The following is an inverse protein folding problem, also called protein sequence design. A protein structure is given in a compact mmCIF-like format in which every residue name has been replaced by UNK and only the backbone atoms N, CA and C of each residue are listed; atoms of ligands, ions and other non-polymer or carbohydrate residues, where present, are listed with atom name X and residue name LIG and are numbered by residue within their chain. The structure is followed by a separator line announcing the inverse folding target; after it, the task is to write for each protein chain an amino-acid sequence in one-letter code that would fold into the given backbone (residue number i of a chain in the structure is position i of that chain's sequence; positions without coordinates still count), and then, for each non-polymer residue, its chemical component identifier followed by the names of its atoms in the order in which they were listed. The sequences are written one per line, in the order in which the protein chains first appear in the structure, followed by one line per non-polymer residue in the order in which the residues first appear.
data_IF_966309396605
#
_entry.id   IF_966309396605
#
_cell.length_a   1.000
_cell.length_b   1.000
_cell.length_c   1.000
_cell.angle_alpha   90.00
_cell.angle_beta   90.00
_cell.angle_gamma   90.00
#
_symmetry.space_group_name_H-M   'P 1'
#
loop_
_entity.id
_entity.type
_entity.pdbx_description
1 polymer ?
#
# COMPACT_ATOMS: atom_id res chain seq x y z
N UNK A 1 24.40 1.28 -2.27
CA UNK A 1 23.07 2.45 -3.12
C UNK A 1 23.33 3.90 -2.89
N UNK A 2 23.23 4.51 -3.34
CA UNK A 2 23.13 6.30 -2.74
C UNK A 2 21.82 6.39 -2.39
N UNK A 3 21.70 6.90 -1.20
CA UNK A 3 20.29 7.08 -1.12
C UNK A 3 19.65 8.92 -1.26
N UNK A 4 18.93 8.84 -2.23
CA UNK A 4 19.35 10.01 -2.61
C UNK A 4 18.33 11.08 -1.67
N UNK A 5 18.64 12.19 -1.38
CA UNK A 5 18.48 13.14 -0.65
C UNK A 5 17.15 13.57 -0.99
N UNK A 6 16.07 13.88 0.08
CA UNK A 6 14.61 14.33 -0.13
C UNK A 6 14.33 16.00 -0.88
N UNK A 7 13.92 16.00 -2.07
CA UNK A 7 13.92 16.91 -2.86
C UNK A 7 13.09 17.72 -2.42
N UNK A 8 13.02 19.22 -1.79
CA UNK A 8 12.35 20.34 -1.53
C UNK A 8 12.16 21.35 -2.55
N UNK A 9 10.68 21.80 -2.41
CA UNK A 9 10.73 22.53 -3.58
C UNK A 9 9.59 24.28 -3.13
N UNK A 10 9.11 24.72 -3.61
CA UNK A 10 8.47 26.07 -3.24
C UNK A 10 6.99 25.94 -3.82
N UNK A 11 6.16 26.19 -3.11
CA UNK A 11 4.66 26.03 -3.30
C UNK A 11 4.15 27.30 -2.96
N UNK A 12 3.24 27.92 -3.80
CA UNK A 12 2.30 28.63 -2.98
C UNK A 12 0.81 27.99 -2.17
N UNK A 13 0.84 28.39 -1.41
CA UNK A 13 -0.43 27.91 -0.54
C UNK A 13 -1.03 29.09 0.23
N UNK A 14 -2.13 29.47 -0.09
CA UNK A 14 -2.94 30.38 0.44
C UNK A 14 -2.26 32.09 0.27
N UNK A 15 -1.76 31.97 -1.08
CA UNK A 15 -0.85 33.80 -1.16
C UNK A 15 0.78 33.47 -0.59
N UNK A 16 1.10 32.63 0.01
CA UNK A 16 2.23 32.51 0.57
C UNK A 16 2.90 31.66 -0.07
N UNK A 17 4.83 31.77 -0.36
CA UNK A 17 5.54 31.09 -0.52
C UNK A 17 5.61 30.11 0.74
N UNK A 18 5.46 28.56 0.17
CA UNK A 18 6.23 27.49 1.67
C UNK A 18 6.96 26.90 0.68
N UNK A 19 8.16 26.05 1.70
CA UNK A 19 8.52 25.14 0.72
C UNK A 19 8.60 23.45 1.41
N UNK A 20 8.11 23.07 0.67
CA UNK A 20 7.42 21.53 0.51
C UNK A 20 8.72 20.87 0.55
N UNK A 21 9.50 19.61 1.37
CA UNK A 21 10.06 18.41 0.88
C UNK A 21 8.78 17.45 0.52
N UNK A 22 8.82 16.91 -0.66
CA UNK A 22 8.56 15.71 -1.01
C UNK A 22 8.84 14.70 -0.51
N UNK A 23 8.72 13.66 0.31
CA UNK A 23 9.89 12.47 0.42
C UNK A 23 9.38 11.97 -1.11
N UNK A 24 10.97 11.86 -1.42
CA UNK A 24 11.00 10.43 -2.94
C UNK A 24 10.18 9.69 -3.01
N UNK A 25 9.60 8.84 -4.06
CA UNK A 25 8.67 7.55 -3.80
C UNK A 25 9.21 6.92 -2.60
N UNK A 26 8.43 6.53 -1.72
CA UNK A 26 8.69 5.82 -0.40
C UNK A 26 8.70 4.54 -1.37
N UNK A 27 10.03 3.76 -0.77
CA UNK A 27 10.47 2.38 -1.11
C UNK A 27 9.55 1.38 -0.86
N UNK A 28 9.04 0.71 -1.87
CA UNK A 28 8.15 -0.26 -1.88
C UNK A 28 8.29 -1.07 -0.72
N UNK A 29 9.58 -1.84 -0.42
CA UNK A 29 10.43 -2.39 0.30
C UNK A 29 9.76 -1.61 1.75
N UNK A 30 9.96 -0.33 1.97
CA UNK A 30 9.89 0.14 3.19
C UNK A 30 8.33 0.07 3.86
N UNK A 31 7.28 0.35 2.88
CA UNK A 31 5.61 0.43 2.78
C UNK A 31 5.30 -1.01 3.26
N UNK A 32 5.93 -2.04 2.63
CA UNK A 32 5.68 -3.80 3.11
C UNK A 32 6.23 -4.15 4.31
N UNK A 33 7.48 -3.69 5.07
CA UNK A 33 8.18 -4.02 6.00
C UNK A 33 7.61 -3.08 6.85
N UNK A 34 7.02 -1.92 7.18
CA UNK A 34 6.00 -1.20 8.05
C UNK A 34 4.73 -2.16 8.37
N UNK A 35 4.08 -2.37 7.21
CA UNK A 35 2.66 -3.69 7.09
C UNK A 35 2.81 -4.79 7.72
N UNK A 36 4.45 -5.05 7.98
CA UNK A 36 4.61 -6.57 8.23
C UNK A 36 4.97 -6.87 9.97
N UNK A 37 5.57 -5.34 10.05
CA UNK A 37 5.63 -4.93 11.61
C UNK A 37 4.56 -4.43 12.42
N UNK A 38 3.55 -3.85 11.81
CA UNK A 38 2.30 -3.20 12.51
C UNK A 38 1.00 -3.75 12.22
N UNK A 39 1.07 -5.27 11.01
CA UNK A 39 0.04 -5.55 11.21
C UNK A 39 -0.18 -7.09 11.36
N UNK A 40 -1.10 -7.99 11.84
CA UNK A 40 -0.76 -9.59 11.83
C UNK A 40 -1.44 -9.49 10.62
N UNK A 41 -0.69 -11.11 10.59
CA UNK A 41 -1.38 -12.28 8.64
C UNK A 41 -2.87 -11.86 8.91
N UNK A 42 -3.46 -11.98 9.81
CA UNK A 42 -5.24 -12.00 9.72
C UNK A 42 -5.79 -10.40 9.35
N UNK A 43 -5.19 -9.70 10.39
CA UNK A 43 -5.28 -8.02 9.58
C UNK A 43 -5.09 -8.05 7.69
N UNK A 44 -4.09 -8.29 7.73
CA UNK A 44 -3.53 -8.58 6.38
C UNK A 44 -4.22 -9.23 5.03
N UNK A 45 -5.01 -10.17 5.37
CA UNK A 45 -5.83 -11.27 5.14
C UNK A 45 -7.07 -10.47 4.91
N UNK A 46 -7.77 -9.73 5.74
CA UNK A 46 -9.07 -9.27 5.77
C UNK A 46 -8.61 -8.39 4.65
N UNK A 47 -7.90 -7.23 4.84
CA UNK A 47 -7.88 -5.86 3.90
C UNK A 47 -7.71 -6.66 2.77
N UNK A 48 -6.88 -7.73 1.97
CA UNK A 48 -6.99 -8.10 0.86
C UNK A 48 -8.48 -8.80 0.31
N UNK A 49 -9.04 -9.57 1.52
CA UNK A 49 -10.74 -10.09 1.05
C UNK A 49 -11.58 -8.92 0.50
N UNK A 50 -11.27 -7.66 1.05
CA UNK A 50 -12.14 -6.08 0.62
C UNK A 50 -11.55 -5.81 -0.35
N UNK A 51 -10.39 -5.96 -0.84
CA UNK A 51 -10.17 -5.15 -1.92
C UNK A 51 -9.80 -6.29 -3.16
N UNK A 52 -10.40 -7.65 -3.48
CA UNK A 52 -10.11 -8.50 -4.60
C UNK A 52 -11.76 -8.08 -5.33
N UNK A 53 -13.20 -7.98 -4.36
CA UNK A 53 -14.01 -7.89 -5.48
C UNK A 53 -14.01 -6.22 -5.87
N UNK A 54 -13.24 -5.21 -5.03
CA UNK A 54 -13.65 -3.50 -5.97
C UNK A 54 -13.28 -3.69 -7.16
N UNK A 55 -14.26 -3.03 -7.67
CA UNK A 55 -14.49 -2.57 -9.41
C UNK A 55 -14.90 -1.39 -9.19
N UNK A 56 -14.26 0.07 -10.17
CA UNK A 56 -14.99 1.08 -10.19
C UNK A 56 -15.11 1.34 -11.54
N UNK A 57 -15.44 2.95 -12.31
CA UNK A 57 -15.22 3.30 -13.15
C UNK A 57 -13.99 3.93 -14.07
N UNK A 58 -12.60 3.73 -13.14
CA UNK A 58 -11.57 4.14 -13.87
C UNK A 58 -10.56 2.84 -13.53
N UNK A 59 -10.16 2.59 -14.92
CA UNK A 59 -9.43 1.26 -14.69
C UNK A 59 -7.78 1.49 -14.31
N UNK A 60 -7.27 2.76 -14.23
CA UNK A 60 -6.43 2.88 -13.71
C UNK A 60 -6.70 2.35 -11.98
N UNK A 61 -7.44 3.05 -11.41
CA UNK A 61 -8.02 2.80 -9.67
C UNK A 61 -7.57 1.15 -9.88
N UNK A 62 -8.70 0.82 -10.47
CA UNK A 62 -8.44 -0.92 -10.64
C UNK A 62 -7.17 -1.53 -10.31
N UNK A 63 -6.40 -1.32 -11.60
CA UNK A 63 -5.53 -1.45 -11.78
C UNK A 63 -4.11 -1.27 -10.17
N UNK A 64 -4.57 -0.35 -9.82
CA UNK A 64 -3.93 0.18 -8.68
C UNK A 64 -4.38 -1.15 -7.51
N UNK A 65 -5.48 -1.10 -6.84
CA UNK A 65 -6.10 -2.22 -5.94
C UNK A 65 -5.43 -3.21 -6.24
N UNK A 66 -5.74 -4.19 -7.21
CA UNK A 66 -5.22 -5.19 -7.67
C UNK A 66 -3.99 -5.19 -7.44
N UNK A 67 -2.95 -4.47 -8.09
CA UNK A 67 -1.71 -4.72 -8.12
C UNK A 67 -1.45 -5.01 -6.50
N UNK A 68 -2.27 -3.97 -5.22
CA UNK A 68 -1.45 -3.56 -4.13
C UNK A 68 -1.79 -4.73 -3.53
N UNK A 69 -3.57 -5.64 -3.58
CA UNK A 69 -4.24 -6.71 -3.04
C UNK A 69 -3.19 -7.87 -3.68
N UNK A 70 -2.46 -8.06 -4.44
CA UNK A 70 -1.15 -8.54 -5.23
C UNK A 70 -0.25 -8.75 -4.26
N UNK A 71 0.62 -7.98 -3.73
CA UNK A 71 1.54 -7.45 -2.78
C UNK A 71 1.20 -7.84 -1.61
N UNK A 72 0.11 -7.28 -0.74
CA UNK A 72 -0.73 -8.31 0.30
C UNK A 72 -0.72 -9.53 0.56
N UNK A 73 -1.11 -9.97 -0.59
CA UNK A 73 -0.95 -10.95 -0.41
C UNK A 73 0.11 -12.27 -0.31
N UNK A 74 1.34 -11.63 -1.20
CA UNK A 74 2.84 -12.00 -1.60
C UNK A 74 3.38 -11.83 0.05
N UNK A 75 2.65 -10.95 0.66
CA UNK A 75 3.48 -10.53 2.08
C UNK A 75 3.00 -11.76 3.25
N UNK A 76 1.38 -12.53 2.78
CA UNK A 76 1.51 -12.82 3.96
C UNK A 76 1.56 -14.77 3.43
N UNK A 77 2.30 -15.11 2.27
CA UNK A 77 2.72 -15.97 1.88
C UNK A 77 1.84 -16.46 0.79
N UNK A 78 1.15 -15.93 -0.04
CA UNK A 78 0.11 -16.21 -1.05
C UNK A 78 -0.92 -16.61 -0.84
N UNK A 79 -1.80 -16.80 -2.27
CA UNK A 79 -3.27 -17.66 -2.13
C UNK A 79 -3.49 -17.96 -1.39
N UNK A 80 -3.29 -18.93 -1.02
CA UNK A 80 -3.62 -20.53 -0.14
C UNK A 80 -3.68 -19.90 1.58
N UNK A 81 -2.77 -19.26 1.74
CA UNK A 81 -2.26 -18.52 3.07
C UNK A 81 -3.04 -17.42 3.25
N UNK A 82 -3.28 -16.42 2.46
CA UNK A 82 -4.75 -15.63 2.32
C UNK A 82 -6.07 -15.73 2.25
N UNK A 83 -6.56 -17.53 1.94
CA UNK A 83 -7.46 -18.06 1.35
C UNK A 83 -8.03 -18.50 3.16
N UNK A 84 -7.21 -19.11 3.87
CA UNK A 84 -7.59 -19.73 5.09
C UNK A 84 -7.44 -18.90 6.04
N UNK A 85 -6.35 -17.31 6.46
CA UNK A 85 -6.19 -16.66 7.01
C UNK A 85 -8.08 -16.09 7.29
N UNK A 86 -8.44 -15.76 5.97
CA UNK A 86 -9.53 -15.20 5.64
C UNK A 86 -11.14 -16.10 6.39
N UNK A 87 -10.80 -17.17 5.65
CA UNK A 87 -12.07 -17.72 6.94
C UNK A 87 -12.04 -18.12 8.01
N UNK A 88 -10.74 -18.63 8.56
CA UNK A 88 -10.50 -17.73 10.13
C UNK A 88 -11.32 -16.84 10.42
N UNK A 89 -11.60 -15.76 9.78
CA UNK A 89 -12.38 -14.67 10.16
C UNK A 89 -13.75 -14.74 9.35
N UNK A 90 -14.10 -15.93 9.27
CA UNK A 90 -15.37 -15.85 8.35
C UNK A 90 -15.74 -14.80 7.33
N UNK A 91 -14.47 -14.67 6.67
CA UNK A 91 -14.63 -13.30 5.02
C UNK A 91 -14.56 -14.54 3.78
#
# INVERSE_FOLDING_TARGET
MTRRKPQTYEAQMNGKKVRVTVPQAIDEQVLFDALRDNLSPHAVAAIVAFLQPVRTNNSDVDRQVHWFAGELTKLIGGNEQQNRLAEELGL
#
